data_IF_371011466209
#
_entry.id   IF_371011466209
#
_cell.length_a   1.000
_cell.length_b   1.000
_cell.length_c   1.000
_cell.angle_alpha   90.00
_cell.angle_beta   90.00
_cell.angle_gamma   90.00
#
_symmetry.space_group_name_H-M   'P 1'
#
loop_
_entity.id
_entity.type
_entity.pdbx_description
1 polymer ?
#
# COMPACT_ATOMS: atom_id res chain seq x y z
N UNK A 1 -56.88 -7.17 43.43
CA UNK A 1 -56.60 -7.81 42.04
C UNK A 1 -57.01 -6.84 40.61
N UNK A 2 -56.10 -6.74 40.11
CA UNK A 2 -54.97 -6.90 39.62
C UNK A 2 -54.44 -6.49 37.94
N UNK A 3 -53.06 -5.58 37.88
CA UNK A 3 -52.88 -5.91 36.60
C UNK A 3 -53.50 -5.21 35.16
N UNK A 4 -53.80 -3.86 35.35
CA UNK A 4 -53.35 -2.97 33.84
C UNK A 4 -52.94 -1.99 33.93
N UNK A 5 -51.61 -1.77 34.03
CA UNK A 5 -50.74 -0.61 33.48
C UNK A 5 -49.26 -1.41 33.36
N UNK A 6 -49.00 -1.86 32.64
CA UNK A 6 -47.33 -2.57 31.93
C UNK A 6 -47.20 -2.43 30.71
N UNK A 7 -48.27 -2.41 29.76
CA UNK A 7 -47.60 -3.25 28.23
C UNK A 7 -47.05 -2.23 27.79
N UNK A 8 -47.55 -0.53 27.76
CA UNK A 8 -47.33 0.31 26.75
C UNK A 8 -46.16 0.44 27.30
N UNK A 9 -45.34 0.73 28.37
CA UNK A 9 -44.38 1.11 28.91
C UNK A 9 -42.83 0.16 28.10
N UNK A 10 -42.96 -0.79 28.26
CA UNK A 10 -41.99 -2.20 27.69
C UNK A 10 -41.26 -1.88 25.94
N UNK A 11 -42.73 -1.44 25.49
CA UNK A 11 -41.98 -1.22 24.10
C UNK A 11 -41.67 -0.23 23.65
N UNK A 12 -41.58 0.91 24.72
CA UNK A 12 -40.47 2.06 24.01
C UNK A 12 -39.07 1.74 25.07
N UNK A 13 -39.04 1.04 26.24
CA UNK A 13 -37.80 0.90 26.37
C UNK A 13 -37.38 -0.21 25.15
N UNK A 14 -38.15 -0.88 24.78
CA UNK A 14 -37.37 -1.96 24.30
C UNK A 14 -37.04 -1.43 22.65
N UNK A 15 -37.54 -0.63 21.86
CA UNK A 15 -37.28 -0.02 21.05
C UNK A 15 -35.92 0.68 21.26
N UNK A 16 -35.66 1.54 22.26
CA UNK A 16 -34.45 2.39 22.78
C UNK A 16 -33.06 1.06 23.15
N UNK A 17 -33.74 0.09 23.80
CA UNK A 17 -32.83 -1.03 23.70
C UNK A 17 -32.23 -1.89 22.46
N UNK A 18 -32.95 -1.44 21.99
CA UNK A 18 -32.92 -2.31 20.23
C UNK A 18 -32.14 -1.06 19.47
N UNK A 19 -32.16 0.41 19.53
CA UNK A 19 -31.67 1.62 18.91
C UNK A 19 -29.87 1.27 19.48
N UNK A 20 -29.77 1.43 20.87
CA UNK A 20 -28.51 1.20 21.54
C UNK A 20 -27.51 -0.15 21.16
N UNK A 21 -28.47 -1.16 21.03
CA UNK A 21 -27.62 -2.24 20.00
C UNK A 21 -26.95 -2.40 18.68
N UNK A 22 -28.21 -1.59 17.85
CA UNK A 22 -27.42 -1.19 16.78
C UNK A 22 -26.95 -0.10 16.92
N UNK A 23 -26.71 0.67 17.16
CA UNK A 23 -25.60 1.93 17.38
C UNK A 23 -24.55 1.20 18.05
N UNK A 24 -24.27 0.69 19.15
CA UNK A 24 -22.63 -0.19 19.25
C UNK A 24 -22.19 -1.17 18.27
N UNK A 25 -23.01 -2.51 17.54
CA UNK A 25 -22.60 -3.00 16.56
C UNK A 25 -22.09 -1.95 15.17
N UNK A 26 -22.39 -1.20 14.94
CA UNK A 26 -22.19 -0.14 13.96
C UNK A 26 -20.52 0.77 14.45
N UNK A 27 -20.21 0.54 16.10
CA UNK A 27 -19.46 1.40 16.43
C UNK A 27 -18.69 0.37 16.35
N UNK A 28 -18.57 -0.72 16.26
CA UNK A 28 -17.31 -2.33 16.28
C UNK A 28 -17.00 -2.26 14.48
N UNK A 29 -17.84 -1.92 13.44
CA UNK A 29 -17.68 -1.90 12.20
C UNK A 29 -16.23 -0.99 11.84
N UNK A 30 -15.46 -0.49 13.12
CA UNK A 30 -14.04 0.24 12.69
C UNK A 30 -13.12 -0.15 12.50
N UNK A 31 -13.21 -1.46 11.48
CA UNK A 31 -11.78 -1.73 10.54
C UNK A 31 -11.05 -0.75 10.70
N UNK A 32 -10.09 -0.45 11.41
CA UNK A 32 -8.69 0.45 10.74
C UNK A 32 -7.89 -0.67 10.02
N UNK A 33 -7.90 -0.74 8.65
CA UNK A 33 -7.38 -1.16 7.92
C UNK A 33 -5.65 -0.61 8.58
N UNK A 34 -4.94 -1.31 9.05
CA UNK A 34 -3.36 -0.98 9.43
C UNK A 34 -2.82 -0.18 8.33
N UNK A 35 -2.10 0.95 8.11
CA UNK A 35 -1.52 1.40 7.10
C UNK A 35 -0.65 0.45 6.85
N UNK A 36 -0.47 0.60 5.24
CA UNK A 36 1.23 -0.21 4.64
C UNK A 36 2.02 0.21 4.95
N UNK A 37 3.27 -1.49 5.44
CA UNK A 37 4.32 -0.16 5.52
C UNK A 37 5.31 0.27 4.64
N UNK A 38 6.41 0.91 4.75
CA UNK A 38 6.79 1.61 3.49
C UNK A 38 7.37 0.33 2.58
N UNK A 39 7.66 -0.50 3.12
CA UNK A 39 8.68 -1.60 2.37
C UNK A 39 7.19 -2.63 1.39
N UNK A 40 6.18 -2.41 2.36
CA UNK A 40 4.88 -3.24 1.40
C UNK A 40 4.44 -2.20 0.35
N UNK A 41 4.43 -0.86 0.87
CA UNK A 41 4.32 0.16 -0.65
C UNK A 41 5.25 -0.05 -1.95
N UNK A 42 6.24 -0.14 -1.34
CA UNK A 42 7.44 -0.41 -2.69
C UNK A 42 7.12 -1.59 -3.27
N UNK A 43 7.12 -2.86 -2.40
CA UNK A 43 6.71 -3.63 -3.27
C UNK A 43 5.49 -4.22 -4.11
N UNK A 44 3.84 -3.16 -3.54
CA UNK A 44 2.86 -3.06 -4.46
C UNK A 44 3.15 -2.04 -5.21
N UNK A 45 4.02 -1.00 -5.51
CA UNK A 45 4.49 -0.46 -6.48
C UNK A 45 5.15 -1.02 -7.70
N UNK A 46 6.45 -2.42 -7.45
CA UNK A 46 6.38 -3.08 -8.11
C UNK A 46 5.78 -3.92 -8.76
N UNK A 47 4.69 -4.60 -8.21
CA UNK A 47 3.16 -5.26 -8.66
C UNK A 47 2.79 -4.75 -9.80
N UNK A 48 2.45 -3.51 -9.32
CA UNK A 48 1.88 -2.54 -10.57
C UNK A 48 2.83 -2.15 -11.91
N UNK A 49 3.54 -2.59 -12.02
CA UNK A 49 4.64 -2.08 -12.37
C UNK A 49 4.62 -3.13 -13.87
N UNK A 50 4.67 -4.45 -13.26
CA UNK A 50 4.81 -6.04 -13.55
C UNK A 50 3.56 -6.69 -14.71
N UNK A 51 2.18 -6.48 -13.24
CA UNK A 51 0.97 -6.48 -13.81
C UNK A 51 0.46 -5.64 -15.46
N UNK A 52 1.13 -4.18 -15.63
CA UNK A 52 0.97 -3.44 -16.82
C UNK A 52 1.75 -3.76 -17.81
N UNK A 53 2.82 -4.86 -17.41
CA UNK A 53 3.40 -5.82 -18.39
C UNK A 53 3.06 -7.19 -18.85
N UNK A 54 1.95 -7.80 -18.22
CA UNK A 54 1.37 -9.02 -18.71
C UNK A 54 0.95 -9.19 -19.95
N UNK A 55 0.66 -10.13 -19.95
CA UNK A 55 -0.40 -10.22 -21.23
C UNK A 55 -1.83 -10.37 -21.26
N UNK A 56 -1.68 -11.16 -19.96
CA UNK A 56 -2.87 -11.80 -19.45
C UNK A 56 -3.24 -11.34 -17.87
N UNK A 57 -3.54 -9.57 -17.65
CA UNK A 57 -3.26 -9.46 -16.45
C UNK A 57 -4.45 -9.31 -15.22
N UNK A 58 -5.54 -9.68 -15.89
CA UNK A 58 -6.60 -10.31 -15.32
C UNK A 58 -6.53 -11.46 -14.89
N UNK A 59 -5.60 -12.52 -15.28
CA UNK A 59 -5.46 -13.93 -14.53
C UNK A 59 -3.71 -13.38 -13.48
N UNK A 60 -3.42 -12.65 -13.45
CA UNK A 60 -2.04 -12.40 -12.19
C UNK A 60 -2.14 -12.66 -10.96
N UNK A 61 -1.70 -13.06 -10.36
CA UNK A 61 -1.83 -14.07 -9.08
C UNK A 61 -0.33 -13.76 -8.64
N UNK A 62 -0.37 -12.86 -7.48
CA UNK A 62 0.97 -12.34 -7.20
C UNK A 62 1.08 -12.83 -5.63
N UNK A 63 2.25 -13.55 -5.04
CA UNK A 63 2.18 -13.48 -3.43
C UNK A 63 1.92 -12.45 -2.61
N UNK A 64 1.72 -13.26 -1.58
CA UNK A 64 1.41 -12.22 -0.04
C UNK A 64 2.77 -11.44 0.24
N UNK A 65 2.93 -10.15 0.37
CA UNK A 65 3.82 -9.65 0.94
C UNK A 65 5.00 -10.42 1.73
N UNK A 66 5.99 -10.54 1.64
CA UNK A 66 7.61 -10.49 2.98
C UNK A 66 8.62 -9.73 2.43
N UNK A 67 8.93 -9.55 3.33
CA UNK A 67 9.89 -8.50 4.09
C UNK A 67 11.07 -9.07 2.54
N UNK A 68 11.66 -10.34 2.88
CA UNK A 68 12.23 -10.81 2.41
C UNK A 68 12.42 -10.85 0.47
N UNK A 69 11.61 -10.25 -0.02
CA UNK A 69 10.83 -10.00 -1.07
C UNK A 69 11.76 -7.95 -2.14
N UNK A 70 11.96 -7.38 -0.70
CA UNK A 70 12.33 -6.34 -0.67
C UNK A 70 13.84 -5.73 0.29
N UNK A 71 14.55 -5.50 -1.16
CA UNK A 71 16.17 -5.16 -0.62
C UNK A 71 16.23 -3.81 -1.00
N UNK A 72 16.89 -2.95 0.32
CA UNK A 72 17.59 -1.66 -0.15
C UNK A 72 18.97 -2.05 -0.80
N UNK A 73 19.35 -1.22 -1.88
CA UNK A 73 20.35 -1.38 -2.55
C UNK A 73 21.11 -0.63 -2.43
N UNK A 74 21.07 0.81 -2.63
CA UNK A 74 21.93 2.13 -2.88
C UNK A 74 20.88 3.58 -2.63
N UNK A 75 21.52 4.41 -2.14
CA UNK A 75 21.36 5.53 -2.48
C UNK A 75 21.74 6.56 -3.42
N UNK A 76 21.37 7.01 -4.77
CA UNK A 76 21.81 7.84 -5.90
C UNK A 76 21.55 9.18 -5.92
N UNK A 77 22.33 10.33 -5.62
CA UNK A 77 22.41 11.38 -5.78
C UNK A 77 22.16 11.76 -7.12
N UNK A 78 21.23 12.19 -7.93
CA UNK A 78 20.98 12.48 -9.58
C UNK A 78 20.51 13.98 -9.56
N UNK A 79 21.39 14.78 -10.31
CA UNK A 79 21.25 15.91 -10.59
C UNK A 79 20.29 16.15 -11.66
N UNK A 80 19.38 17.06 -11.92
CA UNK A 80 18.22 17.11 -12.44
C UNK A 80 18.34 18.91 -12.85
N UNK A 81 19.81 18.64 -13.63
CA UNK A 81 19.92 20.09 -14.40
C UNK A 81 19.99 21.36 -13.87
N UNK A 82 19.61 22.05 -13.99
CA UNK A 82 19.65 23.62 -13.31
C UNK A 82 19.27 23.63 -11.84
N UNK A 83 18.93 22.77 -11.25
CA UNK A 83 18.28 22.65 -9.91
C UNK A 83 18.80 21.55 -9.29
N UNK A 84 19.06 21.87 -7.60
CA UNK A 84 19.73 21.11 -6.63
C UNK A 84 19.19 19.57 -7.03
N UNK A 85 21.04 19.07 -6.47
CA UNK A 85 20.76 17.47 -6.47
C UNK A 85 18.99 16.60 -5.24
N UNK A 86 18.86 15.61 -6.00
CA UNK A 86 17.75 14.72 -5.14
C UNK A 86 18.44 13.57 -5.03
N UNK A 87 18.27 12.69 -3.87
CA UNK A 87 18.60 11.84 -3.20
C UNK A 87 17.35 10.99 -3.39
N UNK A 88 17.85 9.53 -4.02
CA UNK A 88 16.91 8.33 -4.17
C UNK A 88 17.30 7.13 -3.76
N UNK A 89 16.57 6.61 -2.80
CA UNK A 89 16.44 5.27 -2.09
C UNK A 89 15.89 4.31 -3.58
N UNK A 90 16.95 3.42 -3.50
CA UNK A 90 16.76 2.35 -4.68
C UNK A 90 16.23 1.08 -3.69
N UNK A 91 15.09 0.53 -3.98
CA UNK A 91 15.21 -0.71 -3.94
C UNK A 91 14.97 -1.59 -4.83
N UNK A 92 15.55 -2.80 -4.52
CA UNK A 92 15.59 -4.03 -5.34
C UNK A 92 14.46 -5.15 -4.91
N UNK A 93 13.35 -5.33 -5.86
CA UNK A 93 12.50 -5.96 -5.39
C UNK A 93 12.18 -7.61 -6.60
N UNK A 94 12.26 -8.27 -5.80
CA UNK A 94 12.68 -9.84 -6.28
C UNK A 94 11.61 -10.76 -6.07
N UNK A 95 10.48 -11.02 -7.05
CA UNK A 95 9.92 -12.01 -6.61
C UNK A 95 9.01 -12.73 -7.52
N UNK A 96 8.20 -13.51 -7.62
CA UNK A 96 7.57 -13.49 -9.16
C UNK A 96 5.73 -13.75 -8.90
N UNK A 97 5.23 -13.88 -9.98
CA UNK A 97 3.55 -14.00 -10.91
C UNK A 97 3.25 -15.17 -11.38
N UNK A 98 2.56 -15.68 -11.32
CA UNK A 98 1.46 -16.46 -11.51
C UNK A 98 0.12 -16.24 -12.22
N UNK A 99 0.47 -16.73 -13.99
CA UNK A 99 0.00 -16.08 -14.56
C UNK A 99 -0.33 -16.57 -16.00
N UNK A 100 -2.01 -16.53 -16.58
CA UNK A 100 -2.04 -17.32 -17.99
C UNK A 100 -1.16 -17.04 -18.65
N UNK A 101 -0.75 -17.83 -20.13
CA UNK A 101 -0.30 -17.38 -21.40
C UNK A 101 -1.38 -17.32 -22.33
N UNK A 102 -1.09 -16.93 -23.60
CA UNK A 102 -2.27 -17.17 -24.26
C UNK A 102 -2.99 -18.44 -24.71
N UNK A 103 -2.65 -19.68 -24.49
CA UNK A 103 -2.71 -21.14 -24.11
C UNK A 103 -3.80 -21.43 -23.22
N UNK A 104 -3.91 -20.35 -22.07
CA UNK A 104 -4.11 -20.72 -21.02
C UNK A 104 -3.58 -21.75 -19.88
N UNK A 105 -2.67 -21.82 -19.92
CA UNK A 105 -1.97 -22.46 -18.95
C UNK A 105 -1.07 -21.64 -18.13
N UNK A 106 -1.24 -21.64 -16.87
CA UNK A 106 -1.07 -21.35 -15.42
C UNK A 106 0.59 -20.75 -15.75
N UNK A 107 1.46 -20.37 -15.74
CA UNK A 107 2.68 -20.04 -15.80
C UNK A 107 3.13 -19.50 -14.70
N UNK A 108 4.83 -19.51 -14.02
CA UNK A 108 5.35 -18.91 -12.47
C UNK A 108 6.51 -18.31 -13.53
N UNK A 109 6.58 -17.06 -13.36
CA UNK A 109 7.48 -15.83 -13.74
C UNK A 109 8.01 -15.66 -12.85
N UNK A 110 9.20 -15.04 -12.70
CA UNK A 110 9.59 -14.41 -11.76
C UNK A 110 10.53 -13.38 -12.53
N UNK A 111 9.98 -12.16 -11.54
CA UNK A 111 10.46 -10.84 -11.89
C UNK A 111 11.42 -10.11 -10.99
N UNK A 112 11.93 -9.55 -11.40
CA UNK A 112 12.94 -8.08 -10.68
C UNK A 112 12.79 -6.64 -11.33
N UNK A 113 12.56 -6.09 -10.47
CA UNK A 113 12.05 -4.56 -10.44
C UNK A 113 12.82 -3.40 -9.44
N UNK A 114 13.20 -2.77 -10.16
CA UNK A 114 14.03 -1.34 -9.18
C UNK A 114 12.94 -0.21 -9.03
N UNK A 115 12.65 -0.08 -7.37
CA UNK A 115 11.74 1.13 -7.11
C UNK A 115 12.71 2.28 -6.79
N UNK A 116 12.88 3.49 -6.75
CA UNK A 116 13.14 4.86 -6.93
C UNK A 116 12.48 4.99 -5.82
N UNK A 117 12.86 5.58 -4.87
CA UNK A 117 12.00 6.45 -3.66
C UNK A 117 12.59 7.99 -3.30
N UNK A 118 11.96 8.89 -3.06
CA UNK A 118 12.68 10.19 -3.40
C UNK A 118 13.23 10.40 -1.78
N UNK A 119 13.72 11.07 -1.05
CA UNK A 119 14.03 11.76 -0.12
C UNK A 119 13.72 13.26 0.29
N UNK A 120 12.45 13.25 0.57
CA UNK A 120 12.32 14.68 0.60
C UNK A 120 12.51 15.82 2.21
N UNK A 121 13.23 14.68 2.99
CA UNK A 121 13.80 15.30 4.27
C UNK A 121 15.42 15.11 4.27
N UNK A 122 15.96 16.08 3.55
CA UNK A 122 17.73 15.76 3.77
C UNK A 122 18.16 16.59 4.02
N UNK A 123 18.81 16.86 5.85
CA UNK A 123 19.30 17.84 6.08
C UNK A 123 20.76 17.75 5.76
N UNK A 124 20.58 18.90 4.86
CA UNK A 124 22.00 19.45 3.96
C UNK A 124 23.05 19.68 4.95
N UNK A 125 24.64 19.11 4.90
CA UNK A 125 25.54 19.82 5.31
C UNK A 125 25.72 21.41 5.38
N UNK A 126 25.17 21.38 3.81
CA UNK A 126 25.57 23.05 3.83
C UNK A 126 24.36 24.10 4.66
N UNK A 127 22.76 23.50 4.49
CA UNK A 127 21.97 24.31 4.56
C UNK A 127 21.25 23.95 6.00
N UNK A 128 21.73 22.97 6.94
CA UNK A 128 21.41 22.44 8.56
C UNK A 128 19.94 22.21 8.29
N UNK A 129 19.24 22.31 9.36
CA UNK A 129 17.96 22.07 9.69
C UNK A 129 16.84 22.53 8.98
N UNK A 130 17.09 23.43 7.44
CA UNK A 130 16.39 23.79 6.91
C UNK A 130 16.68 23.07 5.23
N UNK A 131 16.66 21.95 5.52
CA UNK A 131 17.13 21.15 4.33
C UNK A 131 15.42 21.18 3.23
N UNK A 132 15.99 20.74 1.90
CA UNK A 132 14.93 21.37 1.07
C UNK A 132 13.50 20.34 1.36
N UNK A 133 12.55 21.46 2.17
CA UNK A 133 11.21 20.80 1.92
C UNK A 133 10.49 20.89 0.50
N UNK A 134 10.54 20.51 -0.76
CA UNK A 134 10.46 20.27 -1.90
C UNK A 134 8.61 19.92 -2.19
N UNK A 135 8.25 19.78 -0.93
CA UNK A 135 6.42 19.40 -1.56
C UNK A 135 5.88 18.74 -2.82
N UNK A 136 7.06 18.00 -3.03
CA UNK A 136 6.51 16.70 -3.85
C UNK A 136 6.17 15.66 -3.51
N UNK A 137 4.46 15.84 -3.68
CA UNK A 137 4.30 14.57 -2.56
C UNK A 137 4.66 13.50 -3.46
N UNK A 138 4.81 12.47 -2.07
CA UNK A 138 5.58 11.06 -2.89
C UNK A 138 5.35 10.22 -4.00
N UNK A 139 6.58 10.64 -4.95
CA UNK A 139 6.29 10.25 -6.11
C UNK A 139 7.29 9.07 -6.71
N UNK A 140 6.65 8.01 -6.22
CA UNK A 140 7.69 6.23 -6.75
C UNK A 140 7.71 6.45 -8.12
N UNK A 141 9.20 5.99 -8.50
CA UNK A 141 9.00 5.24 -9.84
C UNK A 141 9.87 4.16 -10.04
N UNK A 142 9.57 3.20 -10.71
CA UNK A 142 10.19 1.92 -10.96
C UNK A 142 10.56 1.54 -11.99
N UNK A 143 11.11 0.64 -12.29
CA UNK A 143 11.94 0.19 -14.00
C UNK A 143 11.54 -1.04 -13.48
N UNK A 144 10.86 -1.94 -14.30
CA UNK A 144 11.49 -3.19 -14.55
C UNK A 144 12.25 -3.54 -15.40
N UNK A 145 13.18 -4.31 -14.30
CA UNK A 145 14.49 -4.70 -15.15
C UNK A 145 14.59 -6.20 -15.81
N UNK A 146 14.06 -7.01 -15.37
CA UNK A 146 13.51 -8.41 -16.09
C UNK A 146 12.57 -9.13 -15.73
N UNK A 147 11.83 -9.67 -16.18
CA UNK A 147 10.34 -10.37 -16.34
C UNK A 147 10.87 -12.37 -16.99
N UNK A 148 10.80 -12.95 -16.52
CA UNK A 148 11.87 -14.18 -16.51
C UNK A 148 11.11 -15.37 -16.48
#
# INVERSE_FOLDING_TARGET
>A
MNFLFTKKSNICCLKNLIAILILCAVMLIGCGKEKPTPLEQIYTTAHQQVLNSLIAPATAEFPEFQESFVKYNTSVLEDLGEGMPLEYRVYDVVSYVDSMNSFGAMLRTNYYVQVYYYVDKYPSPKFGDQGIKKGIENHYYSYLISID
#
